data_IF_060553507446
#
_entry.id   IF_060553507446
#
_cell.length_a   1.000
_cell.length_b   1.000
_cell.length_c   1.000
_cell.angle_alpha   90.00
_cell.angle_beta   90.00
_cell.angle_gamma   90.00
#
_symmetry.space_group_name_H-M   'P 1'
#
loop_
_entity.id
_entity.type
_entity.pdbx_description
1 polymer ?
#
# COMPACT_ATOMS: atom_id res chain seq x y z
N UNK A 1 -13.15 9.68 1.84
CA UNK A 1 -12.69 8.11 1.05
C UNK A 1 -12.70 7.52 1.75
N UNK A 2 -13.60 6.26 1.54
CA UNK A 2 -13.95 5.09 2.24
C UNK A 2 -12.93 3.66 1.86
N UNK A 3 -13.18 3.95 -0.01
CA UNK A 3 -12.55 2.55 -0.31
C UNK A 3 -12.22 3.47 -1.31
N UNK A 4 -10.68 3.05 -2.36
CA UNK A 4 -9.86 3.34 -3.21
C UNK A 4 -10.18 2.21 -4.31
N UNK A 5 -11.23 2.23 -4.86
CA UNK A 5 -11.61 1.65 -6.21
C UNK A 5 -10.95 2.02 -7.69
N UNK A 6 -11.07 3.32 -7.59
CA UNK A 6 -10.48 4.02 -8.89
C UNK A 6 -10.15 5.72 -8.60
N UNK A 7 -9.11 6.05 -9.36
CA UNK A 7 -8.81 7.37 -9.06
C UNK A 7 -9.72 8.44 -10.14
N UNK A 8 -11.03 7.72 -10.15
CA UNK A 8 -11.74 8.69 -11.14
C UNK A 8 -13.05 8.95 -10.22
N UNK A 9 -12.84 8.25 -9.19
CA UNK A 9 -13.55 8.80 -8.43
C UNK A 9 -13.59 9.86 -7.01
N UNK A 10 -12.35 10.03 -6.84
CA UNK A 10 -11.46 11.25 -6.65
C UNK A 10 -11.30 12.27 -6.99
N UNK A 11 -11.88 13.16 -5.84
CA UNK A 11 -11.17 14.67 -6.86
C UNK A 11 -10.11 15.03 -7.33
N UNK A 12 -9.38 16.12 -7.03
CA UNK A 12 -8.30 17.01 -7.48
C UNK A 12 -7.48 17.03 -6.05
N UNK A 13 -8.23 17.66 -5.18
CA UNK A 13 -8.04 17.62 -3.84
C UNK A 13 -7.84 16.54 -2.94
N UNK A 14 -8.44 15.11 -3.00
CA UNK A 14 -8.45 14.33 -2.41
C UNK A 14 -6.80 13.49 -2.91
N UNK A 15 -6.75 13.17 -4.49
CA UNK A 15 -5.52 13.20 -4.80
C UNK A 15 -4.23 13.75 -4.06
N UNK A 16 -3.95 15.20 -4.26
CA UNK A 16 -3.05 15.89 -3.97
C UNK A 16 -2.72 15.32 -1.99
N UNK A 17 -4.32 15.72 -1.24
CA UNK A 17 -4.08 14.57 0.08
C UNK A 17 -3.36 13.71 0.13
N UNK A 18 -3.38 12.70 -0.78
CA UNK A 18 -3.03 11.07 -0.61
C UNK A 18 -1.47 11.43 -1.01
N UNK A 19 -0.82 12.26 -1.79
CA UNK A 19 0.27 12.73 -2.46
C UNK A 19 0.92 13.26 -0.86
N UNK A 20 0.67 14.83 -0.28
CA UNK A 20 0.96 14.72 0.67
C UNK A 20 1.33 13.84 1.73
N UNK A 21 0.24 13.03 2.24
CA UNK A 21 0.38 12.04 3.29
C UNK A 21 1.44 11.22 3.22
N UNK A 22 1.83 10.57 1.64
CA UNK A 22 2.87 9.67 1.25
C UNK A 22 4.07 10.59 1.43
N UNK A 23 4.36 12.03 0.92
CA UNK A 23 5.49 12.91 1.88
C UNK A 23 5.79 12.33 3.07
N UNK A 24 5.05 12.46 3.88
CA UNK A 24 5.27 12.29 5.24
C UNK A 24 5.71 10.90 5.94
N UNK A 25 6.21 10.38 5.02
CA UNK A 25 6.38 8.91 4.98
C UNK A 25 7.93 8.58 4.11
N UNK A 26 8.73 9.73 3.61
CA UNK A 26 9.86 10.11 3.53
C UNK A 26 10.39 11.23 4.22
N UNK A 27 11.61 10.32 4.99
CA UNK A 27 12.56 11.48 5.76
C UNK A 27 13.36 12.57 4.89
N UNK A 28 14.35 13.09 5.90
CA UNK A 28 14.70 14.28 5.02
C UNK A 28 16.02 13.65 4.50
N UNK A 29 16.12 12.27 4.56
CA UNK A 29 17.51 12.07 3.76
C UNK A 29 17.03 11.06 2.48
N UNK A 30 15.31 10.82 2.24
CA UNK A 30 14.55 10.17 1.12
C UNK A 30 14.10 8.84 1.30
N UNK A 31 14.55 8.39 2.30
CA UNK A 31 14.28 7.07 2.94
C UNK A 31 12.86 6.89 3.64
N UNK A 32 12.26 6.11 3.17
CA UNK A 32 10.82 5.52 3.28
C UNK A 32 10.57 5.42 5.31
N UNK A 33 10.18 5.98 6.15
CA UNK A 33 10.08 5.84 7.54
C UNK A 33 9.05 4.91 7.47
N UNK A 34 9.68 4.35 8.95
CA UNK A 34 8.69 3.14 9.45
C UNK A 34 8.01 3.69 10.45
N UNK A 35 6.41 3.79 10.39
CA UNK A 35 5.55 4.34 11.61
C UNK A 35 4.90 3.28 11.87
N UNK A 36 4.96 2.42 12.91
CA UNK A 36 3.86 1.46 13.40
C UNK A 36 2.61 1.89 13.55
N UNK A 37 1.78 2.50 12.89
CA UNK A 37 0.45 3.20 13.58
C UNK A 37 -0.40 1.87 13.37
N UNK A 38 -0.37 0.84 13.09
CA UNK A 38 -1.43 0.10 12.70
C UNK A 38 -0.87 -1.45 13.54
N UNK A 39 -0.64 -1.54 14.04
CA UNK A 39 -0.44 -2.48 14.61
C UNK A 39 -1.11 -4.16 15.17
N UNK A 40 -2.48 -3.78 15.15
CA UNK A 40 -3.82 -4.25 15.35
C UNK A 40 -4.21 -4.72 14.16
N UNK A 41 -3.75 -4.78 12.76
CA UNK A 41 -4.82 -4.22 11.60
C UNK A 41 -3.94 -5.63 10.62
N UNK A 42 -4.61 -6.29 9.97
CA UNK A 42 -3.70 -6.64 9.14
C UNK A 42 -4.49 -6.83 7.81
N UNK A 43 -3.07 -6.86 6.42
CA UNK A 43 -3.49 -6.29 5.23
C UNK A 43 -3.26 -7.71 4.64
N UNK A 44 -4.02 -7.93 3.52
CA UNK A 44 -4.51 -8.92 2.71
C UNK A 44 -4.28 -8.56 1.15
N UNK A 45 -3.49 -8.98 0.56
CA UNK A 45 -2.46 -8.15 -0.71
C UNK A 45 -3.22 -9.89 -1.58
N UNK A 46 -4.36 -9.46 -2.28
CA UNK A 46 -4.86 -10.11 -3.57
C UNK A 46 -3.98 -9.92 -4.94
N UNK A 47 -3.38 -10.74 -5.50
CA UNK A 47 -3.01 -10.39 -6.76
C UNK A 47 -3.12 -11.41 -7.74
N UNK A 48 -3.63 -11.19 -8.76
CA UNK A 48 -4.25 -12.05 -9.90
C UNK A 48 -3.24 -12.19 -11.07
N UNK A 49 -2.21 -11.43 -11.24
CA UNK A 49 -0.95 -11.73 -11.88
C UNK A 49 0.28 -11.86 -11.31
N UNK A 50 1.50 -11.89 -12.11
CA UNK A 50 2.87 -12.08 -11.72
C UNK A 50 3.32 -10.43 -11.55
N UNK A 51 2.90 -9.77 -10.40
CA UNK A 51 3.38 -8.11 -10.60
C UNK A 51 3.95 -8.02 -9.46
N UNK A 52 5.39 -8.81 -9.06
CA UNK A 52 6.48 -8.69 -8.21
C UNK A 52 6.89 -7.24 -7.64
N UNK A 53 7.04 -6.30 -8.98
CA UNK A 53 7.37 -4.65 -8.13
C UNK A 53 6.36 -4.47 -6.83
N UNK A 54 4.85 -4.56 -7.74
CA UNK A 54 3.89 -3.78 -7.39
C UNK A 54 3.74 -4.83 -5.90
N UNK A 55 3.79 -6.52 -5.93
CA UNK A 55 3.15 -7.43 -4.67
C UNK A 55 4.42 -6.19 -3.57
N UNK A 56 5.42 -6.10 -3.82
CA UNK A 56 6.62 -6.36 -3.28
C UNK A 56 6.32 -4.65 -2.32
N UNK A 57 6.08 -3.81 -3.05
CA UNK A 57 5.91 -2.48 -2.73
C UNK A 57 4.37 -2.35 -1.51
N UNK A 58 3.46 -3.14 -2.18
CA UNK A 58 2.38 -3.31 -1.04
C UNK A 58 2.74 -3.85 0.26
N UNK A 59 3.72 -5.03 0.38
CA UNK A 59 4.02 -5.86 1.31
C UNK A 59 4.94 -4.88 2.46
N UNK A 60 5.65 -4.20 1.91
CA UNK A 60 6.71 -3.05 2.34
C UNK A 60 5.59 -2.18 2.94
N UNK A 61 4.71 -1.42 2.31
CA UNK A 61 3.82 -0.29 2.97
C UNK A 61 3.53 -0.52 4.26
N UNK A 62 2.41 -2.06 4.17
CA UNK A 62 1.96 -2.35 5.16
C UNK A 62 2.70 -2.92 6.14
N UNK A 63 3.59 -3.27 5.67
CA UNK A 63 4.51 -3.84 7.31
C UNK A 63 5.08 -2.59 7.80
N UNK A 64 5.40 -1.62 7.37
CA UNK A 64 5.75 -0.35 7.91
C UNK A 64 5.37 0.30 8.54
N UNK A 65 3.80 -0.03 8.20
CA UNK A 65 2.80 0.72 9.53
C UNK A 65 2.27 -0.27 10.60
N UNK A 66 2.82 -1.45 10.44
CA UNK A 66 2.83 -2.14 11.75
C UNK A 66 1.80 -3.45 11.65
N UNK A 67 1.86 -3.39 10.24
CA UNK A 67 0.38 -4.55 9.89
C UNK A 67 1.43 -5.87 10.15
N UNK A 68 0.35 -6.97 10.10
CA UNK A 68 0.24 -8.31 9.89
C UNK A 68 -0.16 -8.00 8.40
N UNK A 69 1.06 -8.86 7.35
CA UNK A 69 1.05 -8.52 6.07
C UNK A 69 0.57 -10.60 5.56
N UNK A 70 -0.39 -10.98 4.83
CA UNK A 70 -0.89 -11.70 4.00
C UNK A 70 -0.90 -11.56 2.58
N UNK A 71 -0.01 -12.47 1.43
CA UNK A 71 0.18 -12.36 0.33
C UNK A 71 -0.65 -13.51 -0.14
N UNK A 72 -1.89 -13.16 -1.18
CA UNK A 72 -2.68 -14.59 -1.41
C UNK A 72 -2.30 -14.13 -3.51
N UNK A 73 -2.05 -15.29 -3.71
CA UNK A 73 -1.62 -15.49 -5.11
C UNK A 73 -2.75 -16.49 -5.69
N UNK A 74 -3.73 -15.39 -6.36
CA UNK A 74 -4.96 -16.43 -7.25
C UNK A 74 -4.63 -16.90 -8.68
N UNK A 75 -3.37 -16.34 -9.46
CA UNK A 75 -3.28 -16.56 -10.69
C UNK A 75 -3.09 -17.67 -11.23
N UNK A 76 -4.01 -18.39 -12.17
CA UNK A 76 -3.80 -19.41 -13.02
C UNK A 76 -2.04 -19.14 -13.48
N UNK A 77 -1.30 -18.20 -13.81
CA UNK A 77 -0.09 -17.85 -14.38
C UNK A 77 1.26 -18.47 -13.07
N UNK A 78 0.47 -18.32 -11.95
CA UNK A 78 1.60 -19.66 -11.02
C UNK A 78 2.12 -20.51 -11.26
N UNK A 79 0.93 -20.98 -12.04
CA UNK A 79 1.73 -22.93 -12.31
C UNK A 79 2.59 -22.75 -13.31
#
# INVERSE_FOLDING_TARGET
MKHLTSLKELSKDEILELLDLADNFIDSEGFIRRDPLFPDKKVINIFCEPSTRTKISFEIAASNLGCQVCLLYTSDAAD
#
